data_IF_968871082965
#
_entry.id   IF_968871082965
#
_cell.length_a   1.000
_cell.length_b   1.000
_cell.length_c   1.000
_cell.angle_alpha   90.00
_cell.angle_beta   90.00
_cell.angle_gamma   90.00
#
_symmetry.space_group_name_H-M   'P 1'
#
loop_
_entity.id
_entity.type
_entity.pdbx_description
1 polymer ?
#
# COMPACT_ATOMS: atom_id res chain seq x y z
N UNK A 1 -36.54 36.07 -10.81
CA UNK A 1 -35.87 36.53 -9.29
C UNK A 1 -34.34 35.62 -8.23
N UNK A 2 -33.50 36.16 -9.07
CA UNK A 2 -32.01 35.38 -8.81
C UNK A 2 -32.14 36.01 -7.13
N UNK A 3 -31.49 35.07 -6.22
CA UNK A 3 -31.37 35.19 -5.03
C UNK A 3 -29.76 36.18 -4.48
N UNK A 4 -30.02 37.11 -4.08
CA UNK A 4 -28.66 38.05 -3.92
C UNK A 4 -28.00 37.11 -3.18
N UNK A 5 -26.40 37.70 -3.83
CA UNK A 5 -25.37 37.46 -3.27
C UNK A 5 -25.40 38.22 -1.93
N UNK A 6 -25.60 39.25 -1.66
CA UNK A 6 -25.73 40.21 -0.37
C UNK A 6 -26.13 39.16 0.69
N UNK A 7 -26.53 38.24 0.86
CA UNK A 7 -27.63 37.35 2.35
C UNK A 7 -26.60 36.51 2.84
N UNK A 8 -25.42 36.46 2.03
CA UNK A 8 -24.29 35.20 2.64
C UNK A 8 -23.17 36.00 3.54
N UNK A 9 -22.48 37.31 3.36
CA UNK A 9 -22.13 38.28 4.44
C UNK A 9 -22.61 38.53 5.75
N UNK A 10 -24.17 38.73 5.98
CA UNK A 10 -25.20 39.06 7.40
C UNK A 10 -24.99 37.85 8.04
N UNK A 11 -24.61 36.47 7.51
CA UNK A 11 -24.30 35.04 8.81
C UNK A 11 -23.54 35.43 9.74
N UNK A 12 -24.40 35.06 10.88
CA UNK A 12 -23.13 34.64 11.85
C UNK A 12 -21.81 33.61 11.63
N UNK A 13 -21.01 33.52 12.26
CA UNK A 13 -20.05 32.82 12.10
C UNK A 13 -20.36 30.96 12.21
N UNK A 14 -21.27 31.46 12.85
CA UNK A 14 -21.94 30.22 13.68
C UNK A 14 -22.96 29.41 12.11
N UNK A 15 -24.02 30.65 11.45
CA UNK A 15 -24.53 29.95 10.64
C UNK A 15 -23.53 29.51 9.52
N UNK A 16 -22.70 30.38 9.19
CA UNK A 16 -21.38 29.90 7.90
C UNK A 16 -21.34 28.81 8.32
N UNK A 17 -20.96 27.58 9.46
CA UNK A 17 -20.40 26.89 9.81
C UNK A 17 -21.69 25.59 9.26
N UNK A 18 -22.85 26.00 9.88
CA UNK A 18 -23.91 25.65 9.44
C UNK A 18 -24.47 24.97 8.44
N UNK A 19 -23.15 26.20 7.71
CA UNK A 19 -23.58 25.87 5.55
C UNK A 19 -22.86 25.21 5.13
N UNK A 20 -21.56 25.41 6.06
CA UNK A 20 -20.41 25.10 5.27
C UNK A 20 -20.58 23.01 5.50
N UNK A 21 -20.78 22.84 7.43
CA UNK A 21 -20.63 21.56 7.30
C UNK A 21 -21.50 20.62 6.56
N UNK A 22 -22.28 20.91 5.78
CA UNK A 22 -23.14 20.00 5.27
C UNK A 22 -22.51 19.69 3.67
N UNK A 23 -21.59 21.15 3.13
CA UNK A 23 -20.82 21.17 1.75
C UNK A 23 -19.90 20.30 2.04
N UNK A 24 -19.29 20.56 2.70
CA UNK A 24 -18.14 19.23 3.03
C UNK A 24 -17.95 17.78 3.92
N UNK A 25 -19.54 17.73 4.00
CA UNK A 25 -19.92 16.06 4.34
C UNK A 25 -20.04 15.75 3.02
N UNK A 26 -20.99 16.23 2.22
CA UNK A 26 -21.10 16.17 0.78
C UNK A 26 -20.11 15.67 0.02
N UNK A 27 -19.02 16.33 -0.09
CA UNK A 27 -17.53 16.25 -0.75
C UNK A 27 -16.98 14.90 -0.25
N UNK A 28 -17.07 14.76 1.08
CA UNK A 28 -16.69 13.19 1.68
C UNK A 28 -17.31 11.99 1.13
N UNK A 29 -18.40 12.04 1.34
CA UNK A 29 -19.14 10.96 1.01
C UNK A 29 -19.33 11.01 -0.59
N UNK A 30 -19.11 11.72 -1.63
CA UNK A 30 -18.78 12.00 -3.24
C UNK A 30 -17.65 10.89 -3.49
N UNK A 31 -16.60 11.49 -2.63
CA UNK A 31 -14.85 11.20 -2.51
C UNK A 31 -15.00 9.19 -2.00
N UNK A 32 -15.75 9.20 -0.95
CA UNK A 32 -15.91 7.88 -0.41
C UNK A 32 -16.76 6.85 -1.79
N UNK A 33 -17.64 7.47 -1.92
CA UNK A 33 -18.61 6.91 -3.57
C UNK A 33 -17.85 6.77 -4.68
N UNK A 34 -16.73 7.19 -5.21
CA UNK A 34 -15.93 7.56 -6.20
C UNK A 34 -14.86 6.38 -5.93
N UNK A 35 -14.16 6.66 -4.39
CA UNK A 35 -13.45 5.66 -4.57
C UNK A 35 -14.14 3.86 -4.50
N UNK A 36 -15.19 3.46 -4.37
CA UNK A 36 -15.84 2.25 -4.02
C UNK A 36 -16.01 2.23 -5.44
N UNK A 37 -16.39 3.09 -6.01
CA UNK A 37 -16.68 2.77 -7.90
C UNK A 37 -14.97 2.40 -8.34
N UNK A 38 -14.43 3.05 -8.40
CA UNK A 38 -13.15 2.71 -8.26
C UNK A 38 -12.49 1.51 -7.99
N UNK A 39 -13.03 0.91 -6.88
CA UNK A 39 -12.81 -0.37 -6.40
C UNK A 39 -12.84 -1.67 -6.97
N UNK A 40 -14.42 -1.04 -7.73
CA UNK A 40 -15.53 -2.00 -8.30
C UNK A 40 -14.79 -2.16 -9.59
N UNK A 41 -14.13 -1.26 -10.34
CA UNK A 41 -13.52 -1.44 -11.51
C UNK A 41 -11.93 -2.20 -11.36
N UNK A 42 -11.19 -2.12 -10.77
CA UNK A 42 -10.15 -2.28 -10.46
C UNK A 42 -10.02 -3.87 -9.95
N UNK A 43 -11.04 -4.65 -9.71
CA UNK A 43 -11.81 -5.90 -9.26
C UNK A 43 -12.92 -6.07 -10.27
N UNK A 44 -13.03 -5.97 -11.12
CA UNK A 44 -13.84 -6.36 -12.56
C UNK A 44 -13.81 -7.97 -12.56
N UNK A 45 -12.52 -7.95 -13.01
CA UNK A 45 -11.96 -9.85 -13.68
C UNK A 45 -12.66 -10.45 -11.94
N UNK A 46 -12.03 -10.38 -10.74
CA UNK A 46 -12.28 -11.15 -9.60
C UNK A 46 -14.03 -11.20 -9.40
N UNK A 47 -14.89 -10.33 -9.29
CA UNK A 47 -16.31 -10.32 -9.38
C UNK A 47 -16.74 -11.46 -10.54
N UNK A 48 -16.43 -10.99 -11.74
CA UNK A 48 -16.63 -12.10 -12.61
C UNK A 48 -16.24 -13.48 -12.78
N UNK A 49 -15.33 -13.36 -12.18
CA UNK A 49 -14.88 -14.88 -11.35
C UNK A 49 -16.22 -16.07 -10.00
N UNK A 50 -16.46 -14.61 -9.35
CA UNK A 50 -17.16 -15.23 -8.15
C UNK A 50 -18.39 -14.91 -8.30
N UNK A 51 -19.07 -14.08 -8.83
CA UNK A 51 -20.59 -13.38 -9.10
C UNK A 51 -20.82 -13.01 -10.40
N UNK A 52 -20.64 -13.11 -11.67
CA UNK A 52 -20.58 -12.88 -13.10
C UNK A 52 -21.91 -12.17 -13.53
N UNK A 53 -23.11 -12.43 -13.07
CA UNK A 53 -24.60 -11.58 -13.05
C UNK A 53 -25.41 -11.35 -12.15
N UNK A 54 -24.66 -10.86 -10.64
CA UNK A 54 -25.10 -10.13 -9.75
C UNK A 54 -24.88 -9.04 -9.62
N UNK A 55 -25.49 -8.23 -9.48
CA UNK A 55 -25.57 -6.50 -9.13
C UNK A 55 -24.83 -6.55 -7.71
N UNK A 56 -23.73 -5.95 -8.00
CA UNK A 56 -23.00 -6.30 -6.75
C UNK A 56 -23.22 -4.68 -6.13
N UNK A 57 -23.50 -5.33 -4.96
CA UNK A 57 -23.94 -4.12 -3.50
C UNK A 57 -22.60 -3.40 -3.03
N UNK A 58 -22.77 -2.13 -2.18
CA UNK A 58 -21.81 -1.74 -1.75
C UNK A 58 -20.89 -2.69 -0.52
N UNK A 59 -21.48 -3.27 -0.33
CA UNK A 59 -21.08 -4.54 1.15
C UNK A 59 -20.30 -5.13 0.45
N UNK A 60 -20.78 -5.84 -0.60
CA UNK A 60 -20.23 -6.59 -1.88
C UNK A 60 -18.86 -6.36 -2.60
N UNK A 61 -19.10 -5.23 -2.53
CA UNK A 61 -17.46 -4.66 -3.59
C UNK A 61 -16.06 -4.52 -2.21
N UNK A 62 -16.59 -3.73 -1.04
CA UNK A 62 -15.83 -3.85 0.13
C UNK A 62 -15.58 -5.59 0.13
N UNK A 63 -16.25 -6.19 0.75
CA UNK A 63 -15.97 -7.53 1.27
C UNK A 63 -15.13 -8.29 0.17
N UNK A 64 -14.94 -8.34 -1.28
CA UNK A 64 -14.29 -8.71 -2.18
C UNK A 64 -12.71 -7.87 -2.36
N UNK A 65 -13.02 -6.88 -2.08
CA UNK A 65 -11.69 -6.44 -1.80
C UNK A 65 -11.04 -6.65 -0.39
N UNK A 66 -11.47 -6.97 0.48
CA UNK A 66 -11.07 -7.03 1.45
C UNK A 66 -10.34 -8.83 1.34
N UNK A 67 -11.31 -9.40 1.06
CA UNK A 67 -10.54 -10.74 0.40
C UNK A 67 -9.31 -10.92 -0.25
N UNK A 68 -9.59 -10.08 -1.62
CA UNK A 68 -8.68 -10.23 -2.24
C UNK A 68 -7.40 -9.84 -1.55
N UNK A 69 -7.17 -8.85 -0.73
CA UNK A 69 -6.12 -7.89 -0.27
C UNK A 69 -5.46 -8.80 1.01
N UNK A 70 -5.76 -9.47 1.87
CA UNK A 70 -6.11 -10.85 2.41
C UNK A 70 -5.08 -12.08 1.45
N UNK A 71 -5.41 -12.49 0.53
CA UNK A 71 -5.19 -13.20 -0.35
C UNK A 71 -3.40 -12.73 -1.11
N UNK A 72 -3.55 -11.34 -1.47
CA UNK A 72 -2.48 -11.21 -1.69
C UNK A 72 -1.27 -10.69 -1.03
N UNK A 73 -1.56 -10.18 0.03
CA UNK A 73 -0.65 -10.12 0.96
C UNK A 73 0.26 -11.60 2.03
N UNK A 74 -0.65 -12.72 1.77
CA UNK A 74 -0.75 -13.93 1.70
C UNK A 74 0.76 -14.62 0.83
N UNK A 75 -0.10 -14.12 -0.95
CA UNK A 75 0.29 -14.54 -1.82
C UNK A 75 1.98 -13.78 -1.78
N UNK A 76 2.31 -12.85 -1.82
CA UNK A 76 3.65 -11.97 -1.40
C UNK A 76 4.76 -12.80 -0.43
N UNK A 77 3.87 -13.38 0.71
CA UNK A 77 4.58 -13.74 1.84
C UNK A 77 5.10 -15.29 1.16
N UNK A 78 4.24 -15.83 0.26
CA UNK A 78 4.76 -17.60 -0.41
C UNK A 78 6.04 -17.22 -1.42
N UNK A 79 5.29 -16.12 -2.15
CA UNK A 79 6.76 -15.82 -3.21
C UNK A 79 7.95 -15.27 -2.30
N UNK A 80 8.12 -14.40 -1.44
CA UNK A 80 9.46 -14.56 -0.68
C UNK A 80 10.05 -15.76 -0.22
N UNK A 81 8.59 -17.05 0.65
CA UNK A 81 9.23 -18.24 0.89
C UNK A 81 9.94 -18.75 -0.19
N UNK A 82 9.03 -19.03 -0.97
CA UNK A 82 9.67 -19.90 -2.57
C UNK A 82 10.88 -19.51 -3.34
N UNK A 83 10.83 -18.36 -3.17
CA UNK A 83 12.68 -17.83 -3.04
C UNK A 83 13.09 -18.29 -2.39
N UNK A 84 13.23 -17.81 -1.00
CA UNK A 84 13.97 -18.56 0.29
C UNK A 84 14.59 -19.83 0.03
N UNK A 85 13.91 -20.39 -0.15
CA UNK A 85 13.53 -22.33 0.13
C UNK A 85 14.60 -22.79 -1.40
N UNK A 86 14.00 -21.58 -2.67
CA UNK A 86 14.77 -22.52 -3.37
C UNK A 86 16.02 -22.27 -3.68
N UNK A 87 16.56 -20.89 -2.74
CA UNK A 87 17.60 -20.07 -2.90
C UNK A 87 18.40 -21.14 -1.59
N UNK A 88 17.93 -21.37 -0.42
CA UNK A 88 18.63 -22.84 0.36
C UNK A 88 19.09 -23.96 -0.36
N UNK A 89 17.93 -24.32 -1.22
CA UNK A 89 17.63 -25.35 -1.92
C UNK A 89 19.46 -25.75 -3.07
N UNK A 90 19.36 -24.67 -4.05
CA UNK A 90 20.67 -24.12 -4.85
C UNK A 90 22.05 -24.11 -3.79
N UNK A 91 22.36 -23.59 -2.98
CA UNK A 91 23.08 -23.63 -1.48
C UNK A 91 23.33 -25.06 -1.21
N UNK A 92 22.37 -25.85 -0.93
CA UNK A 92 23.14 -26.89 -0.67
C UNK A 92 23.43 -27.68 -1.15
N UNK A 93 23.02 -27.58 -2.76
CA UNK A 93 23.07 -28.37 -3.95
C UNK A 93 24.60 -28.03 -4.20
N UNK A 94 25.21 -26.98 -4.11
CA UNK A 94 26.65 -26.28 -4.48
C UNK A 94 27.68 -27.08 -3.83
N UNK A 95 26.99 -26.68 -2.23
CA UNK A 95 27.85 -27.23 -1.10
C UNK A 95 28.06 -28.59 -0.91
N UNK A 96 26.72 -29.66 -1.89
CA UNK A 96 27.00 -30.76 -1.25
C UNK A 96 28.23 -31.30 -2.72
N UNK A 97 27.62 -30.69 -4.40
CA UNK A 97 28.76 -30.96 -5.35
C UNK A 97 30.36 -30.78 -4.73
N UNK A 98 30.37 -29.34 -3.90
CA UNK A 98 32.05 -29.26 -3.33
C UNK A 98 32.53 -30.19 -2.77
N UNK A 99 32.12 -30.65 -1.96
CA UNK A 99 32.13 -31.59 -1.19
C UNK A 99 32.53 -33.09 -1.29
N UNK A 100 31.80 -33.48 -2.87
CA UNK A 100 31.89 -34.47 -3.16
C UNK A 100 33.35 -34.61 -4.13
N UNK A 101 33.84 -33.03 -4.98
CA UNK A 101 34.62 -32.75 -5.58
C UNK A 101 36.01 -32.27 -4.59
N UNK A 102 35.83 -32.52 -3.30
CA UNK A 102 37.37 -32.18 -2.18
C UNK A 102 37.49 -30.31 -3.27
N UNK A 103 36.57 -29.99 -2.95
CA UNK A 103 37.01 -28.51 -3.69
C UNK A 103 37.79 -28.21 -1.54
N UNK A 104 38.35 -27.08 -2.05
CA UNK A 104 38.90 -26.42 -0.84
C UNK A 104 38.02 -25.88 0.12
N UNK A 105 38.12 -26.32 1.34
CA UNK A 105 37.62 -25.64 2.78
C UNK A 105 37.44 -24.04 2.91
N UNK A 106 38.37 -23.18 1.87
CA UNK A 106 38.39 -21.94 2.19
C UNK A 106 37.38 -21.46 0.80
N UNK A 107 37.28 -22.10 -0.19
CA UNK A 107 36.31 -21.74 -1.17
C UNK A 107 35.15 -21.68 -0.53
N UNK A 108 34.84 -22.88 0.15
CA UNK A 108 33.54 -23.63 0.46
C UNK A 108 32.65 -22.47 1.65
N UNK A 109 33.75 -22.42 2.76
CA UNK A 109 33.49 -21.25 3.70
C UNK A 109 33.47 -19.68 3.05
N UNK A 110 34.39 -19.17 1.79
CA UNK A 110 33.80 -17.98 1.35
C UNK A 110 32.62 -17.76 0.29
N UNK A 111 32.22 -19.34 0.02
CA UNK A 111 30.53 -19.25 -0.76
C UNK A 111 29.41 -19.10 0.69
N UNK A 112 30.12 -19.96 1.06
CA UNK A 112 28.77 -19.76 2.94
C UNK A 112 28.28 -17.98 2.79
N UNK A 113 29.63 -17.67 3.48
CA UNK A 113 29.48 -15.95 3.97
C UNK A 113 29.38 -15.46 2.75
N UNK A 114 29.12 -15.56 1.58
CA UNK A 114 28.64 -14.58 0.24
C UNK A 114 26.89 -15.15 0.77
N UNK A 115 26.66 -16.40 0.52
CA UNK A 115 25.44 -16.20 0.43
C UNK A 115 24.94 -15.95 1.92
N UNK A 116 25.11 -15.98 2.83
CA UNK A 116 24.75 -15.56 4.15
C UNK A 116 24.66 -13.82 4.06
N UNK A 117 25.34 -13.48 3.60
CA UNK A 117 25.29 -11.82 3.35
C UNK A 117 24.59 -11.33 1.85
N UNK A 118 24.51 -11.93 1.09
CA UNK A 118 23.12 -11.98 0.31
C UNK A 118 21.49 -11.80 1.37
N UNK A 119 21.55 -12.88 1.60
CA UNK A 119 20.04 -13.20 2.81
C UNK A 119 19.87 -11.84 3.79
N UNK A 120 20.79 -11.01 3.44
CA UNK A 120 20.78 -10.23 5.04
C UNK A 120 20.27 -8.60 3.87
N UNK A 121 18.76 -8.66 3.50
CA UNK A 121 18.53 -7.75 3.05
C UNK A 121 18.23 -7.25 4.36
N UNK A 122 18.22 -5.63 4.51
CA UNK A 122 17.44 -4.51 5.28
C UNK A 122 16.00 -4.77 5.01
N UNK A 123 15.61 -5.14 6.43
CA UNK A 123 13.96 -5.15 6.49
C UNK A 123 13.80 -3.67 7.01
N UNK A 124 14.27 -2.21 6.06
CA UNK A 124 13.73 -1.24 6.37
C UNK A 124 12.48 -1.30 5.80
N UNK A 125 11.44 -0.51 6.30
CA UNK A 125 10.36 -0.39 5.79
C UNK A 125 10.31 1.31 4.99
N UNK A 126 9.31 0.79 4.36
CA UNK A 126 8.92 1.81 3.52
C UNK A 126 9.24 2.51 2.29
N UNK A 127 8.64 2.84 1.05
CA UNK A 127 8.53 3.59 -0.37
C UNK A 127 10.02 3.62 -1.01
N UNK A 128 9.04 3.21 -2.11
CA UNK A 128 10.52 4.05 -3.19
C UNK A 128 10.66 5.40 -3.74
N UNK A 129 11.49 5.81 -3.56
CA UNK A 129 12.13 6.96 -3.63
C UNK A 129 12.62 7.42 -4.94
N UNK A 130 11.33 7.90 -5.83
CA UNK A 130 11.72 7.84 -7.43
C UNK A 130 12.69 9.32 -7.43
N UNK A 131 13.75 9.28 -7.89
CA UNK A 131 14.41 10.57 -8.19
C UNK A 131 13.72 11.40 -9.14
N UNK A 132 13.82 12.80 -9.08
CA UNK A 132 13.76 13.79 -9.91
C UNK A 132 14.31 15.12 -9.62
N UNK A 133 15.55 15.38 -10.20
CA UNK A 133 16.02 16.92 -9.70
C UNK A 133 14.99 18.00 -10.26
N UNK A 134 14.85 19.07 -9.56
CA UNK A 134 14.96 20.61 -9.65
C UNK A 134 15.00 21.22 -8.48
N UNK A 135 15.64 21.83 -8.09
CA UNK A 135 15.95 23.49 -7.48
C UNK A 135 15.06 24.07 -6.03
N UNK A 136 15.96 24.04 -5.28
CA UNK A 136 15.87 25.23 -3.74
C UNK A 136 15.16 26.44 -4.38
N UNK A 137 14.46 27.35 -3.02
CA UNK A 137 15.10 27.38 -1.46
C UNK A 137 14.56 27.36 -0.89
N UNK A 138 15.12 27.23 0.64
CA UNK A 138 15.20 27.60 2.11
C UNK A 138 14.13 28.08 2.62
N UNK A 139 13.22 27.68 4.12
CA UNK A 139 12.57 27.90 4.75
C UNK A 139 12.22 27.08 6.09
N UNK A 140 12.98 27.37 7.02
CA UNK A 140 12.63 26.69 8.28
C UNK A 140 11.98 25.37 8.80
N UNK A 141 12.81 25.30 10.20
CA UNK A 141 12.15 23.69 10.73
C UNK A 141 11.13 24.11 11.45
N UNK A 142 10.56 22.58 11.49
CA UNK A 142 9.73 22.20 12.67
C UNK A 142 9.65 20.43 12.63
N UNK A 143 9.78 19.69 14.09
CA UNK A 143 9.69 18.87 14.69
C UNK A 143 8.80 17.63 13.29
N UNK A 144 9.54 16.36 14.10
CA UNK A 144 9.14 15.02 13.45
C UNK A 144 8.21 14.58 14.53
N UNK A 145 6.96 14.00 13.35
CA UNK A 145 6.27 13.32 14.04
C UNK A 145 6.09 11.75 13.50
N UNK A 146 5.97 10.60 14.17
CA UNK A 146 5.79 10.03 13.38
C UNK A 146 4.22 9.24 12.84
N UNK A 147 3.86 9.27 12.16
CA UNK A 147 2.63 8.70 11.18
C UNK A 147 1.57 7.87 12.25
N UNK A 148 0.69 8.28 12.87
CA UNK A 148 -0.36 7.11 13.69
C UNK A 148 -1.62 8.11 12.18
N UNK A 149 -2.05 7.57 11.91
CA UNK A 149 -3.25 7.68 10.54
C UNK A 149 -4.50 7.56 11.90
N UNK A 150 -4.66 8.52 12.80
CA UNK A 150 -5.93 8.70 13.82
C UNK A 150 -6.75 9.09 12.79
N UNK A 151 -7.38 7.79 12.17
CA UNK A 151 -8.69 8.20 11.91
C UNK A 151 -9.94 8.99 12.60
N UNK A 152 -9.72 10.12 12.01
CA UNK A 152 -10.82 10.99 13.09
C UNK A 152 -12.28 11.11 12.55
N UNK A 153 -13.46 10.60 13.10
CA UNK A 153 -14.68 10.35 12.87
C UNK A 153 -14.58 12.23 13.04
N UNK A 154 -15.36 12.33 11.79
CA UNK A 154 -15.88 13.87 11.54
C UNK A 154 -17.27 14.11 12.36
#
# INVERSE_FOLDING_TARGET
MAPNALSLEILTPKEKNRLRKPIVEKLRRDRINSSIEQLKLLLEKEFQRHQPNSKLEKADILEMTVSYLKYSQASSKSLQQDYSEGYAWCLKEALQFLSLHSANTETQMKLLCHFQRSQAIPKDSGSPSVLTSTHQPSAKQAALKPSCNLWRPW
#
